data_IF_100093402756
#
_entry.id   IF_100093402756
#
_cell.length_a   1.000
_cell.length_b   1.000
_cell.length_c   1.000
_cell.angle_alpha   90.00
_cell.angle_beta   90.00
_cell.angle_gamma   90.00
#
_symmetry.space_group_name_H-M   'P 1'
#
loop_
_entity.id
_entity.type
_entity.pdbx_description
1 polymer ?
#
# COMPACT_ATOMS: atom_id res chain seq x y z
N UNK A 1 15.95 46.97 3.04
CA UNK A 1 16.45 45.80 4.11
C UNK A 1 15.39 45.22 4.77
N UNK A 2 14.68 44.10 4.62
CA UNK A 2 13.81 43.43 5.58
C UNK A 2 14.35 43.94 7.30
N UNK A 3 13.71 44.10 8.09
CA UNK A 3 14.06 44.26 9.64
C UNK A 3 14.07 42.80 10.38
N UNK A 4 15.55 42.63 11.08
CA UNK A 4 15.74 41.21 11.30
C UNK A 4 14.83 40.60 12.26
N UNK A 5 13.54 41.32 12.96
CA UNK A 5 13.14 41.01 13.84
C UNK A 5 11.53 41.00 13.47
N UNK A 6 11.52 40.41 12.15
CA UNK A 6 10.35 39.83 11.23
C UNK A 6 9.95 38.16 11.80
N UNK A 7 10.21 37.78 13.16
CA UNK A 7 10.01 36.52 13.28
C UNK A 7 8.45 35.57 13.00
N UNK A 8 9.09 34.91 12.07
CA UNK A 8 7.70 34.11 11.43
C UNK A 8 6.64 33.17 12.28
N UNK A 9 6.78 33.58 13.28
CA UNK A 9 5.78 33.10 14.23
C UNK A 9 4.66 31.86 14.04
N UNK A 10 3.95 32.65 13.15
CA UNK A 10 3.02 32.43 12.64
C UNK A 10 2.68 31.58 11.43
N UNK A 11 3.91 31.89 10.51
CA UNK A 11 3.79 30.51 9.30
C UNK A 11 4.08 29.19 9.12
N UNK A 12 4.68 29.20 10.15
CA UNK A 12 4.79 27.25 10.79
C UNK A 12 3.88 26.82 11.77
N UNK A 13 3.16 27.79 12.22
CA UNK A 13 1.74 27.34 12.69
C UNK A 13 0.56 27.02 11.41
N UNK A 14 0.32 27.92 10.01
CA UNK A 14 -0.17 27.64 9.17
C UNK A 14 0.26 25.89 8.51
N UNK A 15 1.66 25.83 8.62
CA UNK A 15 1.84 24.75 7.54
C UNK A 15 1.07 23.15 8.92
N UNK A 16 0.88 23.63 10.13
CA UNK A 16 0.59 22.23 10.83
C UNK A 16 -1.19 22.39 10.85
N UNK A 17 -1.85 23.71 10.90
CA UNK A 17 -2.48 23.87 10.33
C UNK A 17 -3.47 23.07 9.14
N UNK A 18 -2.70 22.96 7.85
CA UNK A 18 -2.61 22.23 6.75
C UNK A 18 -2.51 20.72 6.96
N UNK A 19 -1.30 20.72 7.70
CA UNK A 19 -1.17 18.90 7.98
C UNK A 19 -2.23 18.34 9.22
N UNK A 20 -2.81 19.34 9.52
CA UNK A 20 -4.25 18.99 10.73
C UNK A 20 -5.31 18.59 9.93
N UNK A 21 -5.74 19.80 8.64
CA UNK A 21 -6.64 19.54 7.90
C UNK A 21 -6.61 18.48 6.78
N UNK A 22 -5.41 18.30 6.41
CA UNK A 22 -5.00 17.11 5.21
C UNK A 22 -5.11 15.78 5.98
N UNK A 23 -4.85 15.53 7.54
CA UNK A 23 -5.00 14.10 8.23
C UNK A 23 -6.68 13.48 8.16
N UNK A 24 -7.27 14.47 8.31
CA UNK A 24 -8.59 14.15 8.42
C UNK A 24 -9.57 13.71 7.14
N UNK A 25 -9.00 14.60 5.87
CA UNK A 25 -9.81 14.60 4.69
C UNK A 25 -8.99 12.98 3.82
N UNK A 26 -7.60 12.80 4.43
CA UNK A 26 -6.84 11.53 3.91
C UNK A 26 -7.28 10.36 4.31
N UNK A 27 -7.74 10.81 5.83
CA UNK A 27 -8.39 9.37 6.58
C UNK A 27 -9.71 9.29 6.12
N UNK A 28 -10.93 10.63 5.42
CA UNK A 28 -12.01 10.26 5.03
C UNK A 28 -12.32 9.57 3.73
N UNK A 29 -11.06 10.38 2.83
CA UNK A 29 -11.26 10.04 1.32
C UNK A 29 -10.45 9.46 0.60
N UNK A 30 -9.73 8.57 1.31
CA UNK A 30 -9.03 7.40 0.61
C UNK A 30 -9.26 6.22 0.40
N UNK A 31 -10.57 6.07 0.01
CA UNK A 31 -11.75 5.22 -0.82
C UNK A 31 -10.47 4.02 -0.97
N UNK A 32 -9.37 3.71 -1.53
CA UNK A 32 -8.63 2.79 -2.27
C UNK A 32 -7.92 1.86 -1.22
N UNK A 33 -7.92 2.69 0.34
CA UNK A 33 -7.01 1.78 1.15
C UNK A 33 -8.16 1.32 2.41
N UNK A 34 -7.60 -0.03 3.38
CA UNK A 34 -8.18 0.00 4.34
C UNK A 34 -8.11 0.90 5.23
N UNK A 35 -9.21 0.70 6.53
CA UNK A 35 -8.87 2.03 7.13
C UNK A 35 -7.40 1.49 8.08
N UNK A 36 -7.26 0.84 8.61
CA UNK A 36 -5.71 0.10 9.57
C UNK A 36 -4.34 1.06 7.94
N UNK A 37 -4.82 0.72 6.82
CA UNK A 37 -3.45 1.54 6.37
C UNK A 37 -3.55 2.72 5.86
N UNK A 38 -5.04 3.75 6.19
CA UNK A 38 -5.40 5.12 6.27
C UNK A 38 -4.35 5.36 7.51
N UNK A 39 -4.68 4.91 8.48
CA UNK A 39 -3.69 5.37 9.81
C UNK A 39 -2.42 5.25 10.00
N UNK A 40 -2.02 3.88 9.51
CA UNK A 40 -0.44 3.75 9.58
C UNK A 40 0.23 5.30 8.39
N UNK A 41 -0.23 5.33 7.45
CA UNK A 41 -0.03 6.24 6.28
C UNK A 41 -0.15 8.13 7.21
N UNK A 42 -1.52 7.87 7.43
CA UNK A 42 -1.20 9.04 8.25
C UNK A 42 -0.26 9.38 9.35
N UNK A 43 0.09 8.45 10.36
CA UNK A 43 1.06 8.82 11.56
C UNK A 43 2.33 8.60 10.71
N UNK A 44 2.72 7.77 10.15
CA UNK A 44 4.21 8.14 9.32
C UNK A 44 4.17 9.24 8.81
N UNK A 45 2.94 9.78 7.85
CA UNK A 45 3.68 11.09 7.24
C UNK A 45 3.66 12.40 8.77
N UNK A 46 3.01 11.99 10.01
CA UNK A 46 2.78 13.26 10.96
C UNK A 46 4.48 12.52 11.35
N UNK A 47 4.62 11.72 11.72
CA UNK A 47 6.22 11.45 12.17
C UNK A 47 7.60 12.03 11.03
N UNK A 48 7.24 11.30 9.95
CA UNK A 48 8.22 11.99 9.22
C UNK A 48 8.38 13.28 8.72
N UNK A 49 6.99 14.09 8.71
CA UNK A 49 6.96 15.42 7.85
C UNK A 49 6.67 16.47 9.20
N UNK A 50 6.36 16.24 10.31
CA UNK A 50 5.85 16.91 11.51
C UNK A 50 6.61 16.76 13.02
N UNK A 51 8.07 15.64 12.61
CA UNK A 51 8.22 15.74 13.93
C UNK A 51 10.11 16.40 13.41
N UNK A 52 10.22 17.31 14.26
CA UNK A 52 11.43 17.84 13.76
C UNK A 52 12.31 16.96 14.71
N UNK A 53 13.92 16.86 14.04
CA UNK A 53 15.27 16.09 14.01
C UNK A 53 15.61 17.00 15.09
N UNK A 54 15.89 18.26 15.26
CA UNK A 54 16.37 19.03 16.40
C UNK A 54 15.08 19.90 16.67
N UNK A 55 15.61 20.55 18.05
CA UNK A 55 14.83 20.83 18.93
C UNK A 55 15.14 22.66 19.21
N UNK A 56 15.19 23.67 18.51
CA UNK A 56 15.58 24.92 18.14
C UNK A 56 14.88 25.82 19.59
N UNK A 57 15.57 26.81 20.42
CA UNK A 57 14.91 27.03 21.53
C UNK A 57 13.90 28.59 20.86
N UNK A 58 14.69 28.70 19.24
CA UNK A 58 13.52 29.49 18.74
C UNK A 58 12.42 29.92 18.60
N UNK A 59 12.16 28.25 18.34
CA UNK A 59 11.01 27.77 17.72
C UNK A 59 9.42 27.73 18.97
N UNK A 60 8.47 28.28 17.97
CA UNK A 60 6.90 28.25 19.04
C UNK A 60 6.51 27.04 18.53
N UNK A 61 6.84 25.93 19.32
CA UNK A 61 6.39 24.73 19.78
C UNK A 61 4.61 24.99 19.51
N UNK A 62 4.30 25.98 20.87
CA UNK A 62 2.95 25.89 20.85
C UNK A 62 2.04 26.58 20.53
N UNK A 63 2.96 27.36 19.11
CA UNK A 63 1.83 27.57 17.73
C UNK A 63 1.93 26.39 16.73
N UNK A 64 2.74 25.80 16.48
CA UNK A 64 2.58 24.56 15.86
C UNK A 64 1.69 23.34 16.66
N UNK A 65 1.24 23.19 17.68
CA UNK A 65 -0.22 22.34 18.26
C UNK A 65 -1.00 22.93 18.29
N UNK A 66 -1.20 24.43 18.57
CA UNK A 66 -2.29 24.92 18.12
C UNK A 66 -3.09 25.37 16.77
N UNK A 67 -2.11 25.58 16.06
CA UNK A 67 -1.97 25.37 14.51
C UNK A 67 -2.54 23.74 13.96
N UNK A 68 -1.97 23.13 14.04
CA UNK A 68 -2.75 21.49 14.21
C UNK A 68 -3.79 21.23 14.66
N UNK A 69 -4.09 21.67 15.68
CA UNK A 69 -5.51 21.39 16.87
C UNK A 69 -6.41 22.18 15.54
N UNK A 70 -6.13 23.79 15.10
CA UNK A 70 -7.09 24.52 14.54
C UNK A 70 -7.71 23.07 13.01
N UNK A 71 -5.95 23.18 12.45
CA UNK A 71 -6.78 22.67 11.56
C UNK A 71 -7.36 21.33 11.50
N UNK A 72 -7.17 20.07 12.13
CA UNK A 72 -7.78 19.20 12.66
C UNK A 72 -9.17 19.54 13.06
N UNK A 73 -9.73 20.46 13.87
CA UNK A 73 -10.92 20.92 14.17
C UNK A 73 -11.96 22.06 12.98
N UNK A 74 -11.38 22.40 12.16
CA UNK A 74 -11.85 22.73 11.27
C UNK A 74 -12.43 21.76 9.88
N UNK A 75 -11.22 20.89 9.72
CA UNK A 75 -11.65 19.88 8.85
C UNK A 75 -12.63 19.28 9.57
N UNK A 76 -12.80 18.81 10.44
CA UNK A 76 -13.96 17.93 11.29
C UNK A 76 -14.94 18.43 10.94
N UNK A 77 -14.86 20.05 11.28
CA UNK A 77 -16.56 20.87 10.72
C UNK A 77 -16.55 20.79 9.36
N UNK A 78 -15.91 21.30 8.37
CA UNK A 78 -16.03 20.94 7.43
C UNK A 78 -16.65 19.66 6.76
N UNK A 79 -16.44 18.20 7.31
CA UNK A 79 -17.07 16.80 6.86
C UNK A 79 -18.16 17.07 6.02
N UNK A 80 -19.45 17.86 7.01
CA UNK A 80 -20.86 17.51 6.39
C UNK A 80 -20.74 18.86 5.00
N UNK A 81 -20.09 19.63 4.57
CA UNK A 81 -20.17 20.38 3.65
C UNK A 81 -19.18 19.85 2.55
N UNK A 82 -18.19 18.83 2.88
CA UNK A 82 -17.50 18.06 1.70
C UNK A 82 -18.25 17.39 0.90
N UNK A 83 -19.69 17.21 0.68
CA UNK A 83 -20.01 16.20 -0.47
C UNK A 83 -19.05 15.71 -1.36
N UNK A 84 -19.16 14.01 -1.36
CA UNK A 84 -18.05 13.32 -2.79
C UNK A 84 -18.96 13.93 -4.17
N UNK A 85 -18.33 14.12 -4.86
CA UNK A 85 -18.42 14.47 -6.27
C UNK A 85 -19.18 13.71 -6.89
N UNK A 86 -20.32 12.94 -7.46
CA UNK A 86 -20.32 11.33 -8.24
C UNK A 86 -19.67 11.40 -9.18
N UNK A 87 -18.71 10.25 -9.51
CA UNK A 87 -18.37 10.02 -10.96
C UNK A 87 -19.57 9.97 -11.79
N UNK A 88 -18.60 10.72 -13.20
CA UNK A 88 -19.34 10.72 -14.10
C UNK A 88 -19.85 9.51 -14.33
N UNK A 89 -21.24 9.28 -15.53
CA UNK A 89 -21.73 8.17 -15.89
C UNK A 89 -20.84 7.36 -16.49
N UNK A 90 -20.11 7.77 -17.44
CA UNK A 90 -18.82 7.25 -17.99
C UNK A 90 -17.68 6.56 -16.79
N UNK A 91 -17.12 6.93 -15.78
CA UNK A 91 -16.24 7.22 -14.96
C UNK A 91 -17.15 6.33 -13.95
N UNK A 92 -17.98 6.07 -13.57
CA UNK A 92 -18.70 4.60 -13.32
C UNK A 92 -19.07 3.38 -13.61
N UNK A 93 -19.22 3.55 -14.99
CA UNK A 93 -19.50 2.37 -16.27
C UNK A 93 -17.74 1.83 -16.05
N UNK A 94 -16.99 3.01 -16.52
CA UNK A 94 -15.44 2.20 -16.35
C UNK A 94 -14.81 1.80 -15.06
N UNK A 95 -15.82 2.28 -14.18
CA UNK A 95 -14.85 1.65 -12.90
C UNK A 95 -15.99 0.09 -12.34
N UNK A 96 -17.50 0.07 -12.80
CA UNK A 96 -18.11 -1.26 -12.94
C UNK A 96 -17.12 -2.42 -13.65
N UNK A 97 -16.92 -1.49 -14.52
CA UNK A 97 -15.92 -3.03 -15.60
C UNK A 97 -14.82 -3.54 -15.24
N UNK A 98 -13.64 -2.39 -14.79
CA UNK A 98 -12.64 -2.69 -14.21
C UNK A 98 -12.97 -3.78 -12.82
N UNK A 99 -14.23 -3.67 -12.13
CA UNK A 99 -14.12 -4.32 -10.84
C UNK A 99 -15.01 -5.82 -11.47
N UNK A 100 -15.51 -5.73 -12.42
CA UNK A 100 -16.20 -7.25 -13.20
C UNK A 100 -14.72 -7.42 -13.89
N UNK A 101 -14.19 -7.24 -14.22
CA UNK A 101 -12.61 -7.58 -14.91
C UNK A 101 -11.86 -8.58 -13.93
N UNK A 102 -11.55 -7.08 -13.07
CA UNK A 102 -10.89 -8.05 -12.12
C UNK A 102 -11.53 -9.52 -11.03
N UNK A 103 -12.83 -9.25 -10.76
CA UNK A 103 -13.52 -10.39 -10.25
C UNK A 103 -13.20 -11.37 -11.04
N UNK A 104 -13.30 -11.32 -12.57
CA UNK A 104 -13.20 -12.52 -13.70
C UNK A 104 -12.14 -13.52 -12.94
N UNK A 105 -10.68 -12.07 -12.98
CA UNK A 105 -9.59 -12.80 -13.13
C UNK A 105 -9.65 -13.64 -11.63
N UNK A 106 -10.05 -13.27 -10.92
CA UNK A 106 -9.85 -13.61 -9.54
C UNK A 106 -10.45 -15.09 -9.72
N UNK A 107 -11.46 -15.15 -10.03
CA UNK A 107 -12.26 -16.68 -10.19
C UNK A 107 -12.01 -17.60 -10.78
N UNK A 108 -10.87 -17.12 -12.28
CA UNK A 108 -10.17 -17.95 -13.10
C UNK A 108 -9.11 -18.35 -12.57
N UNK A 109 -8.23 -17.54 -11.48
CA UNK A 109 -7.04 -17.68 -10.90
C UNK A 109 -7.22 -19.35 -9.68
N UNK A 110 -8.60 -19.15 -9.18
CA UNK A 110 -9.19 -19.93 -8.01
C UNK A 110 -9.55 -21.18 -8.68
N UNK A 111 -10.01 -21.34 -9.94
CA UNK A 111 -10.22 -22.29 -10.78
C UNK A 111 -8.98 -23.12 -11.27
N UNK A 112 -7.81 -22.21 -11.47
CA UNK A 112 -6.45 -22.92 -11.94
C UNK A 112 -5.67 -23.31 -10.46
N UNK A 113 -5.95 -22.87 -9.80
CA UNK A 113 -5.30 -23.41 -8.50
C UNK A 113 -6.13 -24.73 -8.06
N UNK A 114 -7.65 -24.80 -7.71
CA UNK A 114 -8.07 -25.79 -7.86
C UNK A 114 -7.83 -27.31 -8.63
N UNK A 115 -7.75 -26.85 -9.87
CA UNK A 115 -7.08 -27.63 -11.33
C UNK A 115 -5.95 -27.93 -11.05
N UNK A 116 -5.00 -27.26 -10.88
CA UNK A 116 -3.31 -27.24 -9.97
C UNK A 116 -3.38 -28.22 -9.28
N UNK A 117 -4.22 -28.16 -8.16
CA UNK A 117 -4.51 -29.11 -6.88
C UNK A 117 -5.05 -30.69 -6.97
N UNK A 118 -6.03 -30.41 -7.56
CA UNK A 118 -6.74 -31.86 -8.11
C UNK A 118 -5.36 -32.57 -9.22
N UNK A 119 -5.15 -32.05 -10.18
CA UNK A 119 -3.87 -32.56 -10.75
C UNK A 119 -2.26 -33.24 -9.78
N UNK A 120 -3.33 -34.37 -9.40
CA UNK A 120 -1.96 -35.26 -9.20
C UNK A 120 -0.05 -35.09 -9.61
N UNK A 121 0.72 -34.25 -9.57
CA UNK A 121 1.67 -33.72 -9.72
C UNK A 121 2.88 -35.40 -9.83
N UNK A 122 2.81 -35.74 -11.41
CA UNK A 122 3.62 -36.58 -11.61
C UNK A 122 5.27 -36.14 -11.22
N UNK A 123 5.54 -36.56 -9.96
CA UNK A 123 6.68 -36.57 -8.99
C UNK A 123 7.92 -36.05 -10.40
N UNK A 124 8.23 -35.41 -10.51
CA UNK A 124 9.81 -34.81 -10.88
C UNK A 124 10.39 -35.88 -11.01
N UNK A 125 11.01 -36.65 -11.75
CA UNK A 125 11.67 -37.89 -11.51
C UNK A 125 13.18 -37.23 -11.88
N UNK A 126 13.72 -37.05 -10.91
CA UNK A 126 15.38 -36.69 -10.78
C UNK A 126 15.65 -36.99 -11.51
N UNK A 127 17.09 -36.23 -12.74
CA UNK A 127 17.56 -36.92 -13.86
C UNK A 127 18.55 -37.59 -13.03
N UNK A 128 18.83 -38.00 -12.43
CA UNK A 128 19.89 -38.65 -11.38
C UNK A 128 19.46 -40.27 -11.75
N UNK A 129 19.66 -40.49 -13.00
CA UNK A 129 19.27 -42.38 -12.77
C UNK A 129 19.97 -43.50 -11.40
N UNK A 130 18.70 -44.52 -11.24
CA UNK A 130 18.76 -45.23 -10.98
C UNK A 130 20.34 -46.11 -10.94
N UNK A 131 21.05 -45.69 -9.93
CA UNK A 131 22.45 -46.74 -9.73
C UNK A 131 22.42 -48.45 -10.15
N UNK A 132 21.58 -48.96 -10.18
CA UNK A 132 20.84 -49.75 -10.28
C UNK A 132 21.23 -50.33 -11.36
N UNK A 133 21.73 -49.88 -12.66
CA UNK A 133 21.69 -50.12 -14.05
C UNK A 133 23.24 -50.10 -14.44
N UNK A 134 24.32 -50.24 -13.53
CA UNK A 134 25.70 -50.32 -13.84
C UNK A 134 26.49 -51.57 -13.89
N UNK A 135 25.75 -52.68 -12.87
CA UNK A 135 26.07 -54.19 -12.90
C UNK A 135 26.26 -55.67 -13.14
N UNK A 136 25.42 -55.48 -14.79
CA UNK A 136 25.11 -56.77 -15.59
C UNK A 136 25.93 -56.55 -16.60
N UNK A 137 27.15 -57.41 -16.67
CA UNK A 137 28.18 -57.92 -17.49
C UNK A 137 27.39 -58.68 -18.47
N UNK A 138 27.00 -58.97 -20.11
CA UNK A 138 26.31 -59.17 -20.80
C UNK A 138 27.49 -60.78 -21.05
N UNK A 139 26.61 -62.07 -20.85
CA UNK A 139 27.64 -63.32 -20.85
C UNK A 139 27.81 -63.34 -22.63
N UNK A 140 29.14 -63.55 -22.64
CA UNK A 140 29.59 -64.23 -23.79
C UNK A 140 28.98 -65.26 -24.23
N UNK A 141 28.06 -65.75 -25.14
CA UNK A 141 28.26 -66.73 -25.72
C UNK A 141 28.71 -67.63 -26.93
N UNK A 142 29.74 -68.89 -26.37
CA UNK A 142 30.56 -69.49 -26.71
C UNK A 142 29.58 -70.45 -27.88
N UNK A 143 29.62 -70.59 -28.94
CA UNK A 143 29.73 -71.72 -29.56
C UNK A 143 30.12 -72.09 -31.18
N UNK A 144 31.28 -72.76 -30.77
CA UNK A 144 31.68 -73.41 -31.93
C UNK A 144 30.58 -74.42 -32.72
N UNK A 145 30.58 -74.39 -34.32
CA UNK A 145 30.73 -75.96 -34.67
C UNK A 145 30.53 -75.83 -36.19
#
# INVERSE_FOLDING_TARGET
TYPADVRLVGASGMVYLMAGMWLVYFARHSSHLTPLHRVMRALAFVLIVLLPTSIEPQISYRSHAIGFGLGFFMAWLSLPWLKPKPLSAEASARALALKERRRHILEDDDEVLTYLALRDQPRLQSPLGDPEQMTNPTPRREHNS
#
